data_IF_334161927927
#
_entry.id   IF_334161927927
#
_cell.length_a   1.000
_cell.length_b   1.000
_cell.length_c   1.000
_cell.angle_alpha   90.00
_cell.angle_beta   90.00
_cell.angle_gamma   90.00
#
_symmetry.space_group_name_H-M   'P 1'
#
loop_
_entity.id
_entity.type
_entity.pdbx_description
1 polymer ?
#
# COMPACT_ATOMS: atom_id res chain seq x y z
N UNK A 1 1.19 21.64 -28.18
CA UNK A 1 0.05 21.06 -27.72
C UNK A 1 0.65 20.81 -25.58
N UNK A 2 0.04 21.61 -24.81
CA UNK A 2 0.67 21.30 -23.53
C UNK A 2 0.31 19.54 -23.02
N UNK A 3 2.06 19.10 -22.75
CA UNK A 3 1.84 17.56 -22.17
C UNK A 3 0.65 17.94 -21.18
N UNK A 4 0.06 16.89 -21.20
CA UNK A 4 -1.15 16.50 -20.13
C UNK A 4 -0.59 16.62 -18.58
N UNK A 5 0.19 17.53 -18.07
CA UNK A 5 1.00 17.21 -16.76
C UNK A 5 -0.07 17.11 -15.69
N UNK A 6 0.32 15.33 -15.43
CA UNK A 6 -0.81 14.83 -14.20
C UNK A 6 -0.49 13.11 -14.18
N UNK A 7 -0.70 12.76 -13.78
CA UNK A 7 -0.77 10.84 -13.40
C UNK A 7 -2.09 10.87 -14.25
N UNK A 8 -2.07 9.77 -15.01
CA UNK A 8 -3.43 8.93 -15.82
C UNK A 8 -4.03 8.59 -14.99
N UNK A 9 -4.94 8.50 -15.17
CA UNK A 9 -6.41 8.73 -14.15
C UNK A 9 -6.84 7.53 -15.22
N UNK A 10 -7.04 5.77 -13.73
CA UNK A 10 -7.38 4.67 -14.15
C UNK A 10 -8.93 4.13 -13.34
N UNK A 11 -10.16 4.16 -13.60
CA UNK A 11 -11.06 3.99 -12.98
C UNK A 11 -10.96 2.55 -13.58
N UNK A 12 -12.18 1.91 -12.97
CA UNK A 12 -12.27 0.90 -12.21
C UNK A 12 -13.62 0.61 -11.20
N UNK A 13 -14.33 -0.91 -11.64
CA UNK A 13 -15.85 -0.84 -10.80
C UNK A 13 -16.16 -2.07 -10.48
N UNK A 14 -16.73 -2.40 -9.79
CA UNK A 14 -17.56 -4.20 -10.33
C UNK A 14 -17.36 -4.88 -8.67
N UNK A 15 -17.12 -6.22 -8.78
CA UNK A 15 -16.89 -7.37 -8.25
C UNK A 15 -14.95 -7.18 -7.92
N UNK A 16 -14.18 -7.54 -6.85
CA UNK A 16 -12.59 -7.70 -6.63
C UNK A 16 -12.03 -8.29 -7.99
N UNK A 17 -12.43 -9.39 -9.30
CA UNK A 17 -12.15 -9.73 -10.36
C UNK A 17 -12.38 -9.29 -11.27
N UNK A 18 -13.65 -8.78 -11.43
CA UNK A 18 -13.89 -7.49 -12.95
C UNK A 18 -12.92 -5.83 -12.38
N UNK A 19 -12.78 -5.53 -11.02
CA UNK A 19 -12.18 -4.65 -11.10
C UNK A 19 -10.44 -4.65 -11.61
N UNK A 20 -9.71 -6.07 -10.93
CA UNK A 20 -8.63 -6.64 -11.37
C UNK A 20 -8.59 -6.90 -12.84
N UNK A 21 -9.46 -7.09 -13.31
CA UNK A 21 -9.27 -6.96 -14.93
C UNK A 21 -9.74 -5.73 -15.74
N UNK A 22 -9.99 -4.82 -15.15
CA UNK A 22 -10.18 -3.81 -15.86
C UNK A 22 -8.85 -2.94 -15.57
N UNK A 23 -8.44 -2.71 -14.16
CA UNK A 23 -6.69 -2.52 -14.11
C UNK A 23 -5.97 -3.04 -15.15
N UNK A 24 -5.77 -4.24 -14.74
CA UNK A 24 -4.93 -5.26 -15.28
C UNK A 24 -4.80 -5.07 -16.94
N UNK A 25 -6.05 -4.86 -18.05
CA UNK A 25 -6.07 -4.51 -18.92
C UNK A 25 -5.64 -2.44 -19.38
N UNK A 26 -5.90 -2.17 -18.79
CA UNK A 26 -6.02 -0.39 -19.11
C UNK A 26 -4.59 -0.05 -18.21
N UNK A 27 -3.91 -0.89 -17.75
CA UNK A 27 -2.45 -0.59 -16.82
C UNK A 27 -1.42 -2.12 -17.56
N UNK A 28 -1.71 -2.40 -18.56
CA UNK A 28 -0.95 -3.79 -19.24
C UNK A 28 0.39 -3.72 -19.18
N UNK A 29 0.64 -2.49 -19.96
CA UNK A 29 2.29 -1.68 -20.04
C UNK A 29 2.67 -1.41 -18.63
N UNK A 30 2.43 -1.04 -17.51
CA UNK A 30 2.79 -0.24 -16.55
C UNK A 30 3.22 -1.71 -15.68
N UNK A 31 2.49 -2.59 -15.71
CA UNK A 31 2.35 -3.47 -15.20
C UNK A 31 3.68 -4.51 -15.30
N UNK A 32 3.76 -4.55 -16.56
CA UNK A 32 4.84 -5.38 -17.12
C UNK A 32 6.38 -4.54 -17.18
N UNK A 33 6.35 -3.34 -17.05
CA UNK A 33 7.43 -2.04 -16.55
C UNK A 33 7.67 -2.42 -14.86
N UNK A 34 6.69 -2.26 -14.47
CA UNK A 34 6.62 -2.43 -13.03
C UNK A 34 7.57 -3.99 -12.65
N UNK A 35 7.14 -5.13 -12.75
CA UNK A 35 7.60 -6.75 -13.08
C UNK A 35 8.93 -6.47 -13.58
N UNK A 36 9.24 -6.12 -14.33
CA UNK A 36 11.34 -5.79 -15.08
C UNK A 36 11.91 -5.40 -13.91
N UNK A 37 11.26 -3.97 -13.26
CA UNK A 37 12.07 -3.19 -12.63
C UNK A 37 11.86 -3.89 -10.86
N UNK A 38 11.31 -4.62 -10.42
CA UNK A 38 11.12 -4.75 -9.31
C UNK A 38 11.91 -6.43 -9.61
N UNK A 39 11.88 -6.82 -10.46
CA UNK A 39 12.72 -8.08 -10.71
C UNK A 39 14.26 -7.69 -10.92
N UNK A 40 14.50 -6.69 -11.32
CA UNK A 40 15.98 -6.12 -10.79
C UNK A 40 16.01 -5.43 -9.57
N UNK A 41 15.49 -5.15 -9.03
CA UNK A 41 15.40 -4.72 -7.92
C UNK A 41 15.82 -5.74 -6.50
N UNK A 42 14.82 -6.50 -7.07
CA UNK A 42 15.15 -8.17 -6.22
C UNK A 42 16.27 -8.83 -6.81
N UNK A 43 16.89 -8.67 -7.44
CA UNK A 43 18.29 -9.39 -7.84
C UNK A 43 19.56 -8.24 -7.72
N UNK A 44 19.48 -7.40 -7.43
CA UNK A 44 20.20 -6.40 -7.25
C UNK A 44 20.46 -6.25 -5.70
N UNK A 45 19.59 -6.40 -4.91
CA UNK A 45 19.45 -6.10 -3.23
C UNK A 45 19.57 -7.62 -2.31
N UNK A 46 18.93 -8.98 -3.03
CA UNK A 46 19.42 -9.86 -2.38
C UNK A 46 19.87 -11.11 -3.38
N UNK A 47 20.26 -10.83 -4.05
CA UNK A 47 20.88 -11.49 -5.27
C UNK A 47 19.70 -12.60 -5.79
N UNK A 48 18.66 -12.93 -6.17
CA UNK A 48 17.32 -13.52 -6.02
C UNK A 48 17.48 -13.80 -7.13
N UNK A 49 17.20 -14.78 -8.31
CA UNK A 49 16.09 -14.46 -9.47
C UNK A 49 14.86 -14.13 -9.25
N UNK A 50 14.05 -13.87 -10.02
CA UNK A 50 12.67 -13.49 -10.35
C UNK A 50 11.67 -15.07 -10.41
N UNK A 51 12.53 -15.58 -10.59
CA UNK A 51 12.14 -17.43 -10.65
C UNK A 51 12.14 -17.92 -8.85
N UNK A 52 13.19 -17.74 -7.95
CA UNK A 52 13.04 -18.00 -6.87
C UNK A 52 12.04 -16.70 -5.86
N UNK A 53 12.00 -15.81 -6.00
CA UNK A 53 11.01 -14.92 -5.85
C UNK A 53 9.74 -15.09 -5.80
N UNK A 54 8.94 -15.55 -7.36
CA UNK A 54 7.96 -16.29 -7.03
C UNK A 54 7.33 -17.65 -6.34
N UNK A 55 8.71 -18.68 -6.39
CA UNK A 55 9.00 -19.81 -5.22
C UNK A 55 8.55 -19.45 -3.95
N UNK A 56 9.15 -18.11 -3.49
CA UNK A 56 9.20 -18.09 -2.21
C UNK A 56 7.94 -16.72 -1.73
N UNK A 57 7.68 -15.90 -2.69
CA UNK A 57 6.00 -15.67 -2.95
C UNK A 57 4.67 -16.39 -2.45
N UNK A 58 4.92 -17.67 -3.05
CA UNK A 58 3.76 -18.66 -2.60
C UNK A 58 3.79 -19.27 -1.68
N UNK A 59 4.64 -18.70 -0.30
CA UNK A 59 4.88 -18.76 1.45
C UNK A 59 3.63 -17.79 1.95
N UNK A 60 3.49 -16.84 1.25
CA UNK A 60 3.12 -15.73 1.63
C UNK A 60 1.32 -15.64 2.02
N UNK A 61 1.21 -16.70 0.35
CA UNK A 61 -0.24 -16.78 -0.07
C UNK A 61 -1.28 -17.24 0.76
N UNK A 62 -1.49 -18.47 1.34
CA UNK A 62 -2.24 -18.93 2.35
C UNK A 62 -2.56 -17.84 3.13
N UNK A 63 -1.83 -17.21 3.85
CA UNK A 63 -1.88 -15.78 4.55
C UNK A 63 -2.79 -14.95 3.80
N UNK A 64 -2.32 -14.56 3.26
CA UNK A 64 -2.92 -13.46 2.22
C UNK A 64 -4.59 -13.78 1.84
N UNK A 65 -4.68 -14.81 1.58
CA UNK A 65 -6.02 -15.73 0.96
C UNK A 65 -6.90 -15.75 1.99
N UNK A 66 -6.85 -15.59 3.56
CA UNK A 66 -7.02 -16.04 4.69
C UNK A 66 -7.09 -14.74 5.35
N UNK A 67 -6.49 -13.83 5.15
CA UNK A 67 -6.86 -12.09 5.53
C UNK A 67 -8.02 -11.44 4.55
N UNK A 68 -7.10 -11.95 3.02
CA UNK A 68 -8.28 -10.79 2.33
C UNK A 68 -8.45 -11.58 0.79
N UNK A 69 -9.31 -12.25 0.87
CA UNK A 69 -9.67 -12.98 -0.63
C UNK A 69 -10.15 -12.37 -1.65
N UNK A 70 -10.60 -11.44 -1.62
CA UNK A 70 -11.44 -10.17 -2.23
C UNK A 70 -10.20 -9.24 -3.37
N UNK A 71 -9.26 -9.48 -2.31
CA UNK A 71 -7.83 -8.47 -2.97
C UNK A 71 -7.04 -9.77 -3.64
N UNK A 72 -6.82 -10.84 -3.59
CA UNK A 72 -6.40 -11.92 -4.24
C UNK A 72 -7.53 -12.29 -5.54
N UNK A 73 -8.92 -12.05 -5.67
CA UNK A 73 -9.62 -11.87 -6.79
C UNK A 73 -9.37 -10.93 -7.72
N UNK A 74 -9.15 -9.93 -7.16
CA UNK A 74 -8.25 -8.61 -7.91
C UNK A 74 -7.13 -8.58 -8.39
N UNK A 75 -6.25 -9.70 -7.74
CA UNK A 75 -4.95 -10.05 -8.57
C UNK A 75 -5.28 -11.08 -9.20
N UNK A 76 -6.23 -11.71 -9.34
CA UNK A 76 -6.29 -12.94 -10.48
C UNK A 76 -7.01 -12.29 -11.79
N UNK A 77 -7.96 -11.16 -11.56
CA UNK A 77 -8.50 -10.22 -12.30
C UNK A 77 -7.40 -9.66 -13.27
N UNK A 78 -6.43 -8.85 -12.13
CA UNK A 78 -5.69 -8.42 -12.66
C UNK A 78 -4.47 -8.76 -14.14
N UNK A 79 -4.52 -10.45 -13.52
CA UNK A 79 -3.31 -11.13 -14.11
C UNK A 79 -3.79 -11.61 -15.29
N UNK A 80 -5.13 -11.71 -15.48
CA UNK A 80 -5.92 -12.02 -16.85
C UNK A 80 -5.95 -10.65 -17.91
N UNK A 81 -6.84 -9.49 -17.18
CA UNK A 81 -6.63 -8.71 -17.57
C UNK A 81 -5.00 -7.63 -18.55
N UNK A 82 -3.81 -7.87 -17.61
CA UNK A 82 -2.64 -7.99 -17.90
C UNK A 82 -1.78 -8.86 -18.90
N UNK A 83 -2.20 -9.82 -19.24
CA UNK A 83 -1.90 -10.94 -19.56
C UNK A 83 -0.52 -11.68 -18.97
N UNK A 84 -0.28 -11.23 -17.34
CA UNK A 84 0.32 -11.64 -16.64
C UNK A 84 0.04 -12.79 -16.02
N UNK A 85 1.82 -13.73 -15.35
CA UNK A 85 0.74 -15.34 -14.90
C UNK A 85 0.59 -14.86 -13.49
N UNK A 86 -0.37 -15.19 -12.83
CA UNK A 86 -1.10 -14.91 -11.73
C UNK A 86 0.18 -14.83 -10.19
N UNK A 87 1.13 -15.91 -10.27
CA UNK A 87 2.52 -15.78 -9.49
C UNK A 87 3.23 -14.86 -9.80
N UNK A 88 3.24 -14.69 -11.20
CA UNK A 88 4.19 -12.67 -11.06
C UNK A 88 3.15 -11.48 -10.44
N UNK A 89 2.28 -11.40 -11.15
CA UNK A 89 1.19 -10.09 -10.20
C UNK A 89 1.00 -10.57 -8.39
N UNK A 90 1.07 -11.41 -8.18
CA UNK A 90 0.50 -11.53 -6.84
C UNK A 90 2.45 -11.85 -5.94
N UNK A 91 3.37 -12.16 -7.08
CA UNK A 91 4.67 -11.88 -6.17
C UNK A 91 4.67 -10.12 -5.96
N UNK A 92 4.35 -9.51 -6.92
CA UNK A 92 4.69 -7.70 -7.03
C UNK A 92 3.80 -7.18 -5.71
N UNK A 93 2.87 -8.31 -5.22
CA UNK A 93 2.10 -7.85 -3.74
C UNK A 93 3.01 -7.83 -2.70
N UNK A 94 4.25 -8.91 -2.69
CA UNK A 94 4.71 -9.29 -1.70
C UNK A 94 6.32 -8.65 -1.41
N UNK A 95 6.21 -7.42 -1.01
CA UNK A 95 7.38 -6.22 -1.08
C UNK A 95 8.06 -6.49 -0.23
N UNK A 96 7.89 -7.58 0.93
CA UNK A 96 8.79 -8.48 1.81
C UNK A 96 10.10 -9.18 1.30
N UNK A 97 9.54 -9.56 -0.20
CA UNK A 97 11.20 -9.82 -1.09
C UNK A 97 12.10 -9.02 -1.54
N UNK A 98 11.69 -7.64 -1.35
CA UNK A 98 13.12 -6.79 -1.52
C UNK A 98 13.45 -6.40 -0.43
N UNK A 99 14.68 -6.13 -0.55
CA UNK A 99 16.00 -5.77 0.65
C UNK A 99 15.08 -4.58 1.29
N UNK A 100 14.76 -4.26 2.49
CA UNK A 100 14.20 -3.17 3.69
C UNK A 100 15.19 -1.77 2.94
N UNK A 101 16.78 -1.70 2.86
CA UNK A 101 17.47 -1.28 1.72
C UNK A 101 17.14 -0.26 0.56
N UNK A 102 15.83 -1.11 -0.10
CA UNK A 102 16.10 -0.51 -1.37
C UNK A 102 14.74 0.77 -1.35
N UNK A 103 14.00 0.64 -0.20
CA UNK A 103 13.25 2.03 0.14
C UNK A 103 13.99 3.41 0.18
N UNK A 104 13.48 4.25 -0.65
CA UNK A 104 14.41 5.57 -0.27
C UNK A 104 13.92 6.49 0.53
N UNK A 105 12.77 6.61 0.79
CA UNK A 105 12.34 7.69 1.86
C UNK A 105 10.53 7.87 1.72
N UNK A 106 10.13 8.03 2.53
CA UNK A 106 8.66 8.87 2.77
C UNK A 106 8.35 9.84 3.57
N UNK A 107 7.61 10.90 3.37
CA UNK A 107 7.02 11.86 4.12
C UNK A 107 5.80 12.05 4.31
N UNK A 108 5.02 11.77 5.72
CA UNK A 108 3.76 12.21 5.82
C UNK A 108 3.67 13.28 6.64
N UNK A 109 2.62 14.14 6.50
CA UNK A 109 1.89 15.11 7.17
C UNK A 109 0.69 15.29 7.63
N UNK A 110 0.05 15.14 8.80
CA UNK A 110 -1.73 14.73 9.27
C UNK A 110 -2.13 15.98 9.50
N UNK A 111 -2.89 16.83 9.72
CA UNK A 111 -3.47 18.07 10.06
C UNK A 111 -5.37 18.12 10.31
N UNK A 112 -5.46 18.46 11.48
CA UNK A 112 -7.06 18.40 11.62
C UNK A 112 -7.42 19.37 11.61
N UNK A 113 -8.98 20.03 12.52
CA UNK A 113 -9.43 21.31 12.39
C UNK A 113 -8.88 22.41 13.88
N UNK A 114 -7.78 21.54 14.57
CA UNK A 114 -7.13 21.86 15.87
C UNK A 114 -6.31 23.32 15.22
N UNK A 115 -5.85 22.71 13.89
CA UNK A 115 -4.83 23.46 13.85
C UNK A 115 -4.99 24.47 12.33
N UNK A 116 -5.53 23.29 11.97
CA UNK A 116 -6.39 24.23 10.31
C UNK A 116 -7.16 25.51 10.27
N UNK A 117 -6.72 26.22 9.63
CA UNK A 117 -7.73 27.70 9.95
C UNK A 117 -9.17 27.55 9.43
N UNK A 118 -9.73 26.65 8.56
CA UNK A 118 -10.78 25.88 8.17
C UNK A 118 -11.79 24.95 8.40
N UNK A 119 -10.72 24.08 9.70
CA UNK A 119 -11.34 22.98 10.32
C UNK A 119 -11.35 21.82 9.72
N UNK A 120 -10.47 21.76 8.18
CA UNK A 120 -10.70 20.84 7.38
C UNK A 120 -9.49 19.72 7.98
N UNK A 121 -9.20 18.51 7.65
CA UNK A 121 -8.64 17.64 7.52
C UNK A 121 -7.57 17.59 6.17
N UNK A 122 -6.35 17.98 6.69
CA UNK A 122 -5.52 17.60 5.62
C UNK A 122 -4.13 16.71 5.64
N UNK A 123 -4.16 15.91 4.50
CA UNK A 123 -3.02 15.07 4.60
C UNK A 123 -2.32 15.30 3.53
N UNK A 124 -0.54 14.77 3.86
CA UNK A 124 0.12 15.40 2.46
C UNK A 124 1.27 14.02 2.63
N UNK A 125 1.80 13.84 1.40
CA UNK A 125 2.33 12.54 1.46
C UNK A 125 2.96 12.29 0.12
N UNK A 126 4.70 12.60 0.46
CA UNK A 126 5.95 11.99 -0.61
C UNK A 126 6.20 11.04 -0.88
N UNK A 127 6.22 10.16 -1.73
CA UNK A 127 6.69 9.27 -2.02
C UNK A 127 7.76 8.87 -2.88
N UNK A 128 8.75 8.55 -1.88
CA UNK A 128 10.39 8.30 -2.42
C UNK A 128 11.02 7.02 -3.00
N UNK A 129 10.91 6.84 -4.52
CA UNK A 129 11.76 5.60 -5.23
C UNK A 129 12.13 5.62 -5.83
N UNK A 130 12.24 4.93 -6.67
CA UNK A 130 12.75 5.12 -8.13
C UNK A 130 12.02 6.01 -8.95
N UNK A 131 12.96 6.74 -9.69
CA UNK A 131 12.83 7.83 -10.75
C UNK A 131 12.05 6.65 -12.05
N UNK A 132 12.62 5.51 -11.92
CA UNK A 132 12.45 4.88 -13.07
C UNK A 132 11.34 4.38 -13.09
N UNK A 133 10.35 4.50 -11.92
CA UNK A 133 9.04 3.83 -11.61
C UNK A 133 8.00 4.65 -11.89
N UNK A 134 8.20 6.47 -12.18
CA UNK A 134 7.73 7.73 -12.17
C UNK A 134 6.48 7.02 -13.40
N UNK A 135 7.06 6.24 -14.35
CA UNK A 135 6.21 5.48 -15.59
C UNK A 135 5.26 4.95 -15.38
N UNK A 136 5.04 4.14 -14.29
CA UNK A 136 4.73 3.28 -13.89
C UNK A 136 3.07 3.59 -12.73
N UNK A 137 3.16 4.37 -12.20
CA UNK A 137 2.25 5.24 -11.33
C UNK A 137 1.15 5.55 -12.42
N UNK A 138 -0.37 5.36 -11.66
CA UNK A 138 -1.45 5.88 -11.74
C UNK A 138 -2.12 6.16 -10.83
N UNK A 139 -3.26 6.91 -11.03
CA UNK A 139 -4.22 7.47 -10.02
C UNK A 139 -5.16 6.17 -10.16
N UNK A 140 -5.37 5.57 -10.06
CA UNK A 140 -6.49 4.34 -9.01
C UNK A 140 -7.63 4.58 -8.94
N UNK A 141 -8.73 5.29 -9.22
CA UNK A 141 -10.61 5.08 -8.90
C UNK A 141 -11.11 4.22 -9.34
N UNK A 142 -11.28 3.44 -8.26
CA UNK A 142 -11.80 2.28 -7.65
C UNK A 142 -13.52 2.21 -7.35
N UNK A 143 -14.05 1.70 -7.81
CA UNK A 143 -16.14 1.86 -7.42
C UNK A 143 -16.55 0.01 -7.05
N UNK A 144 -16.28 -0.23 -5.74
CA UNK A 144 -16.21 -1.89 -5.55
C UNK A 144 -18.00 -1.94 -5.38
N UNK A 145 -18.70 -2.67 -6.15
CA UNK A 145 -20.54 -2.72 -5.69
C UNK A 145 -20.95 -2.71 -4.14
N UNK A 146 -20.22 -2.79 -3.43
CA UNK A 146 -20.96 -2.98 -1.38
C UNK A 146 -20.17 -1.93 -0.69
N UNK A 147 -19.10 -1.77 -1.37
CA UNK A 147 -17.72 -0.94 -0.29
C UNK A 147 -17.16 0.65 -0.86
N UNK A 148 -17.25 1.01 -0.09
CA UNK A 148 -16.84 2.38 -0.75
C UNK A 148 -16.05 3.12 -1.55
N UNK A 149 -16.58 3.60 -2.79
CA UNK A 149 -14.98 3.95 -3.73
C UNK A 149 -14.23 5.19 -2.98
N UNK A 150 -12.88 4.58 -3.97
CA UNK A 150 -11.57 4.89 -3.38
C UNK A 150 -10.86 5.61 -4.81
N UNK A 151 -9.73 6.70 -4.43
CA UNK A 151 -8.59 6.53 -4.52
C UNK A 151 -7.35 6.84 -4.65
N UNK A 152 -6.52 6.25 -5.30
CA UNK A 152 -5.11 5.55 -4.48
C UNK A 152 -4.34 6.11 -5.87
N UNK A 153 -3.11 6.77 -5.42
CA UNK A 153 -1.96 6.57 -6.36
C UNK A 153 -1.52 5.03 -5.95
N UNK A 154 -1.14 4.33 -7.36
CA UNK A 154 -0.98 3.24 -7.57
C UNK A 154 0.05 2.74 -8.56
N UNK A 155 0.99 1.78 -8.34
CA UNK A 155 2.20 1.34 -8.75
C UNK A 155 1.38 0.19 -10.06
N UNK A 156 1.32 0.57 -11.28
CA UNK A 156 0.55 -0.07 -12.42
C UNK A 156 -0.85 -0.73 -11.96
N UNK A 157 -1.68 0.74 -11.19
CA UNK A 157 -3.03 0.24 -10.81
C UNK A 157 -3.00 -1.15 -10.35
N UNK A 158 -1.92 -2.10 -9.69
CA UNK A 158 -2.39 -2.78 -8.25
C UNK A 158 -2.07 -2.38 -7.27
N UNK A 159 -0.54 -2.20 -6.77
CA UNK A 159 -0.50 -1.83 -5.54
C UNK A 159 -0.32 0.02 -5.00
N UNK A 160 -1.38 -0.18 -4.21
CA UNK A 160 -1.76 1.25 -3.86
C UNK A 160 -0.57 1.60 -3.15
N UNK A 161 -0.50 2.74 -2.94
CA UNK A 161 0.46 4.33 -2.24
C UNK A 161 -0.48 4.89 -0.73
N UNK A 162 -0.87 5.66 -1.56
CA UNK A 162 -1.41 6.34 -1.07
C UNK A 162 -2.70 7.32 -1.37
N UNK A 163 -3.80 6.96 -0.53
CA UNK A 163 -5.72 7.23 -1.06
C UNK A 163 -6.29 7.83 -0.26
N UNK A 164 -7.28 7.85 -0.60
CA UNK A 164 -8.84 8.37 0.50
C UNK A 164 -10.05 7.40 -0.48
N UNK A 165 -11.14 7.32 0.59
CA UNK A 165 -12.15 6.74 0.07
C UNK A 165 -13.46 7.38 0.49
N UNK A 166 -14.88 7.25 0.17
CA UNK A 166 -16.01 7.79 0.08
C UNK A 166 -16.83 8.01 1.56
N UNK A 167 -15.94 6.96 2.44
CA UNK A 167 -16.67 6.80 3.65
C UNK A 167 -15.81 8.26 4.42
N UNK A 168 -14.79 8.85 3.95
CA UNK A 168 -14.10 10.10 4.24
C UNK A 168 -12.84 9.36 5.17
N UNK A 169 -12.55 8.40 5.12
CA UNK A 169 -11.20 7.88 5.31
C UNK A 169 -9.75 8.21 4.40
N UNK A 170 -8.87 8.38 4.71
CA UNK A 170 -7.67 8.77 4.15
C UNK A 170 -6.57 7.59 4.77
N UNK A 171 -5.93 7.31 4.36
CA UNK A 171 -4.36 6.18 4.35
C UNK A 171 -3.32 6.67 3.20
N UNK A 172 -2.22 6.87 4.30
CA UNK A 172 -0.58 7.52 3.90
C UNK A 172 0.08 6.31 4.49
N UNK A 173 1.32 6.40 4.34
CA UNK A 173 1.93 5.46 5.26
C UNK A 173 3.34 5.82 4.62
N UNK A 174 4.42 5.13 5.70
CA UNK A 174 5.69 5.46 5.23
C UNK A 174 6.65 3.99 5.52
N UNK A 175 7.25 3.54 4.48
CA UNK A 175 8.59 2.30 4.65
C UNK A 175 9.43 2.26 5.96
N UNK A 176 9.39 1.12 6.63
CA UNK A 176 10.34 1.20 7.85
C UNK A 176 11.48 -0.32 7.70
N UNK A 177 11.66 0.20 8.62
CA UNK A 177 12.86 -1.05 8.32
C UNK A 177 13.08 -1.97 9.53
N UNK A 178 11.89 -3.17 9.69
CA UNK A 178 11.78 -4.19 10.68
C UNK A 178 12.94 -4.75 10.80
N UNK A 179 13.10 -5.89 11.99
CA UNK A 179 14.37 -6.72 11.58
C UNK A 179 13.64 -7.77 11.97
N UNK A 180 12.41 -8.26 11.99
CA UNK A 180 11.84 -9.30 12.63
C UNK A 180 10.87 -9.71 10.96
N UNK A 181 10.93 -9.20 10.00
CA UNK A 181 10.27 -9.96 8.45
C UNK A 181 10.44 -11.69 8.66
N UNK A 182 8.89 -11.73 8.28
CA UNK A 182 9.07 -13.06 8.41
C UNK A 182 7.76 -13.63 7.33
N UNK A 183 7.24 -15.24 7.21
CA UNK A 183 6.41 -15.28 6.11
C UNK A 183 5.06 -14.90 7.21
N UNK A 184 4.62 -14.30 6.35
CA UNK A 184 2.88 -13.67 6.78
C UNK A 184 1.70 -13.19 5.90
N UNK A 185 1.08 -12.35 6.60
CA UNK A 185 0.30 -11.68 5.29
C UNK A 185 1.54 -10.04 4.66
N UNK A 186 1.10 -9.99 3.21
CA UNK A 186 2.50 -8.90 3.11
C UNK A 186 1.19 -7.60 2.92
N UNK A 187 2.45 -7.13 3.73
CA UNK A 187 2.51 -5.33 4.11
C UNK A 187 1.58 -4.71 2.76
N UNK A 188 1.14 -5.23 1.61
CA UNK A 188 0.24 -4.25 0.80
C UNK A 188 -1.19 -4.70 1.06
N UNK A 189 -1.35 -5.56 1.36
CA UNK A 189 -2.50 -6.16 1.65
C UNK A 189 -3.62 -5.47 2.62
N UNK A 190 -3.05 -5.06 4.05
CA UNK A 190 -3.78 -3.94 5.26
C UNK A 190 -3.92 -3.11 4.40
N UNK A 191 -2.80 -2.23 3.94
CA UNK A 191 -3.03 -0.99 3.03
C UNK A 191 -3.89 -0.92 2.09
N UNK A 192 -4.18 -1.96 1.17
CA UNK A 192 -5.34 -2.23 0.42
C UNK A 192 -6.72 -2.42 1.19
N UNK A 193 -6.62 -2.92 2.26
CA UNK A 193 -7.73 -3.35 2.72
C UNK A 193 -8.69 -1.90 3.60
N UNK A 194 -7.85 -0.90 4.17
CA UNK A 194 -8.31 0.26 4.72
C UNK A 194 -8.60 0.98 4.21
N UNK A 195 -8.86 1.36 2.49
CA UNK A 195 -9.34 2.18 2.02
C UNK A 195 -10.69 1.46 1.11
N UNK A 196 -11.28 0.54 2.14
CA UNK A 196 -12.30 -0.03 1.97
C UNK A 196 -13.09 0.07 3.19
N UNK A 197 -12.69 0.04 4.16
CA UNK A 197 -13.38 0.59 5.65
C UNK A 197 -14.38 2.05 5.32
N UNK A 198 -14.92 1.84 6.06
CA UNK A 198 -15.88 3.00 6.42
C UNK A 198 -16.15 3.62 8.14
N UNK A 199 -14.95 3.05 8.95
CA UNK A 199 -15.06 3.93 10.11
C UNK A 199 -13.42 3.74 10.54
N UNK A 200 -13.39 4.86 11.45
CA UNK A 200 -11.70 5.05 11.59
C UNK A 200 -10.94 3.59 12.37
N UNK A 201 -11.98 3.23 13.55
CA UNK A 201 -11.70 1.75 13.99
C UNK A 201 -11.57 0.43 13.04
N UNK A 202 -12.12 0.50 11.87
CA UNK A 202 -12.13 -0.58 10.46
C UNK A 202 -11.01 -0.53 10.28
N UNK A 203 -10.20 0.63 9.41
CA UNK A 203 -9.02 1.32 9.44
C UNK A 203 -8.15 0.61 10.41
N UNK A 204 -8.18 1.35 12.01
CA UNK A 204 -7.09 0.84 12.14
C UNK A 204 -6.55 -1.00 12.58
N UNK A 205 -8.56 -1.86 12.58
CA UNK A 205 -8.33 -3.00 12.64
C UNK A 205 -7.52 -3.51 11.61
N UNK A 206 -7.91 -2.96 10.30
CA UNK A 206 -7.53 -3.21 9.02
C UNK A 206 -5.37 -3.08 8.80
N UNK A 207 -5.50 -2.19 9.41
CA UNK A 207 -4.33 -2.21 9.21
C UNK A 207 -2.77 -2.52 10.14
N UNK A 208 -3.18 -3.22 11.10
CA UNK A 208 -2.51 -3.76 11.83
C UNK A 208 -3.43 -5.34 12.24
N UNK A 209 -3.52 -5.95 11.47
CA UNK A 209 -4.34 -7.71 11.32
C UNK A 209 -2.89 -8.57 12.35
N UNK A 210 -3.56 -9.86 12.61
CA UNK A 210 -2.66 -10.50 13.22
C UNK A 210 -1.70 -11.30 12.18
N UNK A 211 -0.79 -11.95 12.38
CA UNK A 211 0.16 -12.51 11.38
C UNK A 211 0.89 -11.89 9.94
N UNK A 212 0.65 -10.45 10.16
CA UNK A 212 1.81 -9.62 9.17
C UNK A 212 3.21 -10.17 9.12
N UNK A 213 3.01 -10.25 7.70
CA UNK A 213 5.15 -10.24 7.29
C UNK A 213 6.07 -9.59 7.87
N UNK A 214 5.48 -7.90 7.66
CA UNK A 214 6.26 -7.07 7.92
C UNK A 214 4.90 -5.58 7.96
N UNK A 215 5.16 -4.79 8.69
CA UNK A 215 4.58 -3.24 8.00
C UNK A 215 4.94 -2.10 7.88
N UNK A 216 4.26 -1.14 7.40
CA UNK A 216 4.62 -0.16 6.88
C UNK A 216 4.75 0.54 8.58
N UNK A 217 4.47 2.30 8.61
CA UNK A 217 3.55 3.11 9.02
C UNK A 217 2.78 3.06 8.26
N UNK A 218 1.68 3.24 8.71
CA UNK A 218 0.51 3.66 8.46
C UNK A 218 -0.06 4.68 8.83
N UNK A 219 -0.54 5.84 8.53
CA UNK A 219 -1.55 6.71 8.87
C UNK A 219 -2.87 6.81 8.29
N UNK A 220 -3.76 6.34 9.49
CA UNK A 220 -5.47 6.26 9.16
C UNK A 220 -5.89 8.02 9.86
N UNK A 221 -6.59 8.37 8.88
CA UNK A 221 -7.30 9.32 9.16
C UNK A 221 -8.48 9.29 8.49
N UNK A 222 -10.03 9.98 9.13
CA UNK A 222 -11.22 10.21 9.26
C UNK A 222 -11.68 11.65 8.83
N UNK A 223 -13.04 12.18 8.09
CA UNK A 223 -13.41 13.51 8.03
C UNK A 223 -13.81 14.05 9.11
N UNK A 224 -13.83 13.27 10.44
CA UNK A 224 -14.08 13.75 11.85
C UNK A 224 -12.79 14.56 12.17
N UNK A 225 -11.78 14.31 12.02
CA UNK A 225 -10.47 15.03 12.73
C UNK A 225 -9.61 13.92 13.40
N UNK A 226 -9.98 12.69 13.66
CA UNK A 226 -9.12 11.50 14.08
C UNK A 226 -8.37 11.66 12.90
N UNK A 227 -6.85 11.35 13.55
CA UNK A 227 -5.49 10.79 13.18
C UNK A 227 -4.46 9.77 13.98
N UNK A 228 -4.02 8.97 12.96
CA UNK A 228 -3.34 7.75 13.96
C UNK A 228 -2.44 7.60 12.88
N UNK A 229 -1.13 7.58 13.66
CA UNK A 229 -0.09 6.72 12.85
C UNK A 229 0.00 5.35 13.88
N UNK A 230 0.22 3.96 12.89
CA UNK A 230 0.15 2.87 13.17
C UNK A 230 2.16 2.12 12.79
N UNK A 231 2.76 2.27 13.79
CA UNK A 231 3.60 1.83 13.39
C UNK A 231 3.74 -0.01 13.95
N UNK A 232 4.12 -0.75 13.09
CA UNK A 232 4.14 -2.21 13.13
C UNK A 232 5.36 -2.33 12.97
N UNK A 233 5.92 -3.51 13.12
CA UNK A 233 6.66 -4.89 12.79
C UNK A 233 5.78 -6.03 12.62
N UNK A 234 6.31 -7.49 12.41
CA UNK A 234 6.17 -8.27 11.60
C UNK A 234 4.99 -8.93 13.53
N UNK A 235 5.95 -8.45 14.82
CA UNK A 235 5.32 -9.21 15.72
C UNK A 235 4.75 -8.29 16.81
N UNK A 236 4.74 -7.20 16.43
CA UNK A 236 3.90 -5.71 17.17
C UNK A 236 3.94 -4.46 16.42
N UNK A 237 3.17 -3.48 17.25
CA UNK A 237 2.94 -2.29 16.74
C UNK A 237 2.52 -1.24 17.81
N UNK A 238 2.86 -0.26 17.62
CA UNK A 238 2.25 1.15 18.52
C UNK A 238 1.09 1.88 17.65
N UNK A 239 0.95 2.39 18.23
CA UNK A 239 -0.46 3.42 17.60
C UNK A 239 -0.46 5.14 18.47
N UNK A 240 0.02 6.08 17.66
CA UNK A 240 0.43 7.10 18.11
C UNK A 240 -1.15 7.80 17.67
N UNK A 241 -1.60 8.69 18.52
CA UNK A 241 -2.79 9.38 18.21
C UNK A 241 -2.07 10.99 18.11
N UNK A 242 -2.71 11.84 17.38
CA UNK A 242 -2.66 13.13 17.30
C UNK A 242 -3.08 14.52 17.96
N UNK A 243 -2.76 13.95 19.40
CA UNK A 243 -2.89 15.04 20.57
C UNK A 243 -3.09 16.57 20.40
N UNK A 244 -1.79 16.99 19.44
CA UNK A 244 -1.78 18.20 19.26
C UNK A 244 -2.45 18.78 18.12
N UNK A 245 -3.71 18.35 17.20
CA UNK A 245 -3.96 18.31 15.60
C UNK A 245 -3.32 18.01 14.84
N UNK A 246 -1.98 17.59 14.89
CA UNK A 246 -1.11 16.75 13.39
C UNK A 246 -0.55 16.16 13.63
N UNK A 247 0.59 15.43 12.92
CA UNK A 247 1.29 13.98 13.10
C UNK A 247 2.22 14.13 11.60
N UNK A 248 3.31 13.70 11.99
CA UNK A 248 4.57 13.94 10.95
C UNK A 248 5.45 12.72 10.96
N UNK A 249 5.39 12.16 9.98
CA UNK A 249 6.51 10.61 10.18
C UNK A 249 7.29 10.36 8.86
N UNK A 250 8.17 9.81 8.97
CA UNK A 250 9.29 9.74 7.85
C UNK A 250 9.25 7.94 8.49
N UNK A 251 10.69 7.57 7.99
CA UNK A 251 10.66 6.21 7.72
C UNK A 251 11.48 5.70 9.07
N UNK A 252 11.30 5.77 10.30
CA UNK A 252 12.11 5.63 11.44
C UNK A 252 11.18 5.17 12.58
N UNK A 253 11.22 4.29 12.97
CA UNK A 253 10.21 4.25 14.43
C UNK A 253 10.41 5.19 15.76
N UNK A 254 9.06 5.92 16.45
CA UNK A 254 9.44 7.10 17.14
C UNK A 254 9.03 6.84 18.16
N UNK A 255 8.42 5.67 18.66
CA UNK A 255 8.10 4.98 19.74
C UNK A 255 8.86 4.03 19.80
N UNK A 256 9.12 4.67 21.52
CA UNK A 256 10.42 3.55 22.11
C UNK A 256 9.95 1.97 22.00
N UNK A 257 9.05 1.59 22.36
CA UNK A 257 8.64 0.31 22.63
C UNK A 257 8.90 -0.50 20.88
N UNK A 258 8.95 0.42 19.95
CA UNK A 258 9.13 -0.24 18.42
C UNK A 258 10.36 -0.42 17.75
N UNK A 259 11.61 0.72 18.69
CA UNK A 259 12.78 1.27 17.89
C UNK A 259 13.88 -0.25 18.32
N UNK A 260 13.02 -0.95 18.68
CA UNK A 260 13.69 -2.18 19.20
C UNK A 260 14.13 -3.31 17.62
N UNK A 261 13.04 -2.90 17.10
CA UNK A 261 12.56 -3.45 15.55
C UNK A 261 13.01 -2.78 14.50
N UNK A 262 14.03 -1.25 14.82
CA UNK A 262 14.59 -0.89 13.85
C UNK A 262 16.28 -1.70 13.50
N UNK A 263 16.45 -1.50 11.75
CA UNK A 263 18.03 -2.56 11.13
C UNK A 263 18.77 -0.91 11.49
#
# INVERSE_FOLDING_TARGET
MKKKCGLPVVEVGGKPFDMGKQAGSKCARQGKAYRTSIAESIKHSTGMSWEKAVRRAKLYLPHAEAFYPDFIEEIRGYSEGAKMPFEDAFTLCCHELLSPSGFRGCTDVAVNGDVTLEGDVLIGHNEDWSANELGTVVLLHAKPAKKPEFVTTSYAGLLPSSGMNSAGLSLTGNALNPNDVRIGIPKVFPVRKVLECRRIGEALEAAMPEGRASSYNNICSDSSGEIYSLEGSATDCAIIYAHGGYLVHTNHYTEDKMRRFEQ
#
